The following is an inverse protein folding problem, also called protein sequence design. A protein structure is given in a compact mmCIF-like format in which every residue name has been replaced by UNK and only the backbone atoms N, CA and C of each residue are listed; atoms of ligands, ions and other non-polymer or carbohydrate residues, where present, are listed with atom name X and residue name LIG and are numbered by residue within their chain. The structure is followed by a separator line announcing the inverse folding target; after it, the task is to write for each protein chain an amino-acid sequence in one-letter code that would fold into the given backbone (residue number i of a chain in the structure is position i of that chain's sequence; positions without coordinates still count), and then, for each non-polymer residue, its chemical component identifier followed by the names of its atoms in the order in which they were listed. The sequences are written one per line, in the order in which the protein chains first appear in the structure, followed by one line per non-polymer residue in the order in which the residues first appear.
data_IF_619325597526
#
_entry.id   IF_619325597526
#
_cell.length_a   1.000
_cell.length_b   1.000
_cell.length_c   1.000
_cell.angle_alpha   90.00
_cell.angle_beta   90.00
_cell.angle_gamma   90.00
#
_symmetry.space_group_name_H-M   'P 1'
#
loop_
_entity.id
_entity.type
_entity.pdbx_description
1 polymer ?
#
# COMPACT_ATOMS: atom_id res chain seq x y z
N UNK A 1 -24.33 5.70 -56.39
CA UNK A 1 -24.37 6.05 -55.16
C UNK A 1 -23.90 5.19 -54.00
N UNK A 2 -22.63 5.08 -53.62
CA UNK A 2 -22.02 4.47 -52.23
C UNK A 2 -21.89 4.63 -51.11
N UNK A 3 -22.21 4.49 -49.94
CA UNK A 3 -21.98 5.22 -49.08
C UNK A 3 -20.53 5.06 -48.15
N UNK A 4 -19.95 6.28 -47.75
CA UNK A 4 -19.34 5.72 -47.40
C UNK A 4 -19.40 5.98 -45.24
N UNK A 5 -19.46 5.08 -44.70
CA UNK A 5 -19.25 5.17 -43.32
C UNK A 5 -18.35 3.69 -43.47
N UNK A 6 -17.59 3.84 -42.64
CA UNK A 6 -16.94 2.84 -41.91
C UNK A 6 -15.45 3.60 -41.76
N UNK A 7 -15.09 4.38 -40.28
CA UNK A 7 -13.57 5.00 -39.95
C UNK A 7 -14.04 5.42 -38.87
N UNK A 8 -14.78 5.52 -37.67
CA UNK A 8 -15.03 6.04 -36.20
C UNK A 8 -15.15 5.64 -35.39
N UNK A 9 -14.71 3.64 -35.72
CA UNK A 9 -15.18 2.56 -34.27
C UNK A 9 -14.21 2.08 -33.75
N UNK A 10 -12.77 1.86 -34.49
CA UNK A 10 -11.85 1.67 -34.35
C UNK A 10 -10.81 2.58 -33.33
N UNK A 11 -10.57 3.79 -33.59
CA UNK A 11 -10.33 5.13 -33.13
C UNK A 11 -10.55 5.30 -31.66
N UNK A 12 -11.66 4.60 -31.44
CA UNK A 12 -12.20 5.01 -29.78
C UNK A 12 -11.77 4.21 -29.20
N UNK A 13 -12.10 2.97 -29.38
CA UNK A 13 -11.45 1.43 -28.57
C UNK A 13 -10.05 1.35 -28.05
N UNK A 14 -9.22 2.12 -29.24
CA UNK A 14 -7.68 2.26 -29.08
C UNK A 14 -7.21 3.19 -27.68
N UNK A 15 -7.78 4.38 -27.86
CA UNK A 15 -8.15 5.22 -26.69
C UNK A 15 -8.63 4.83 -25.53
N UNK A 16 -9.47 4.38 -25.27
CA UNK A 16 -10.19 3.07 -23.78
C UNK A 16 -9.00 2.48 -23.65
N UNK A 17 -8.33 1.33 -24.26
CA UNK A 17 -7.37 0.50 -24.02
C UNK A 17 -6.22 1.05 -23.71
N UNK A 18 -5.52 2.63 -24.52
CA UNK A 18 -4.42 3.21 -23.98
C UNK A 18 -4.48 3.38 -22.83
N UNK A 19 -6.23 4.74 -22.15
CA UNK A 19 -6.32 4.83 -21.12
C UNK A 19 -5.87 3.89 -19.70
N UNK A 20 -6.88 2.59 -19.95
CA UNK A 20 -7.11 1.36 -19.17
C UNK A 20 -5.69 1.15 -18.84
N UNK A 21 -4.65 0.94 -19.97
CA UNK A 21 -3.18 0.64 -19.77
C UNK A 21 -2.05 1.27 -19.09
N UNK A 22 -2.57 3.12 -18.68
CA UNK A 22 -2.13 4.03 -17.90
C UNK A 22 -2.49 3.95 -16.67
N UNK A 23 -3.57 3.46 -16.79
CA UNK A 23 -4.38 3.27 -15.46
C UNK A 23 -3.36 2.17 -14.27
N UNK A 24 -3.03 0.94 -15.08
CA UNK A 24 -2.71 -0.15 -14.32
C UNK A 24 -1.07 -0.10 -14.23
N UNK A 25 -0.28 1.16 -13.97
CA UNK A 25 1.17 1.49 -14.20
C UNK A 25 1.30 1.52 -12.41
N UNK A 26 1.06 1.43 -11.83
CA UNK A 26 0.87 1.11 -10.27
C UNK A 26 -0.52 0.40 -9.30
N UNK A 27 0.24 0.21 -8.20
CA UNK A 27 -0.68 0.07 -6.81
C UNK A 27 -0.16 0.97 -5.74
N UNK A 28 -0.58 1.98 -6.04
CA UNK A 28 -0.01 3.30 -4.92
C UNK A 28 -1.27 3.04 -4.15
N UNK A 29 -0.65 4.08 -2.69
CA UNK A 29 -1.47 3.70 -1.47
C UNK A 29 -0.62 4.97 -0.92
N UNK A 30 -1.38 6.09 -0.10
CA UNK A 30 -0.80 6.24 1.10
C UNK A 30 -1.55 6.08 2.42
N UNK A 31 -0.33 5.78 3.57
CA UNK A 31 -0.65 5.43 5.09
C UNK A 31 -0.76 6.12 5.51
N UNK A 32 -1.44 6.40 6.52
CA UNK A 32 -1.73 7.42 8.05
C UNK A 32 -2.09 6.24 9.25
N UNK A 33 -1.30 6.97 10.32
CA UNK A 33 -1.18 6.32 11.71
C UNK A 33 -2.23 7.53 12.50
N UNK A 34 -2.83 8.64 11.98
CA UNK A 34 -3.34 9.61 12.74
C UNK A 34 -4.77 9.05 13.11
N UNK A 35 -4.67 9.22 14.04
CA UNK A 35 -6.32 8.79 14.92
C UNK A 35 -7.71 9.70 14.04
N UNK A 36 -7.12 10.70 13.97
CA UNK A 36 -8.14 11.47 13.08
C UNK A 36 -7.19 12.78 11.93
N UNK A 37 -7.03 11.45 11.05
CA UNK A 37 -6.43 12.23 9.53
C UNK A 37 -6.85 13.90 9.47
N UNK A 38 -5.96 14.71 9.29
CA UNK A 38 -5.96 16.49 8.64
C UNK A 38 -5.30 16.39 7.37
N UNK A 39 -5.48 17.48 6.80
CA UNK A 39 -4.37 17.60 5.92
C UNK A 39 -3.01 18.06 6.44
N UNK A 40 -2.51 18.01 7.67
CA UNK A 40 -1.44 18.48 7.93
C UNK A 40 -0.96 16.82 8.56
N UNK A 41 -1.71 16.14 8.80
CA UNK A 41 -1.24 14.49 9.13
C UNK A 41 -0.22 13.76 8.78
N UNK A 42 0.78 13.22 9.16
CA UNK A 42 1.55 13.04 8.38
C UNK A 42 1.40 11.29 7.83
N UNK A 43 1.87 11.12 6.80
CA UNK A 43 1.35 9.86 5.69
C UNK A 43 2.67 9.04 5.44
N UNK A 44 2.52 8.16 4.53
CA UNK A 44 4.10 7.30 4.03
C UNK A 44 2.98 7.44 2.49
N UNK A 45 3.90 7.46 1.52
CA UNK A 45 3.32 7.35 -0.19
C UNK A 45 3.91 5.92 -0.37
N UNK A 46 3.18 4.96 -0.74
CA UNK A 46 3.68 3.64 -1.77
C UNK A 46 3.22 3.86 -3.07
N UNK A 47 4.55 3.86 -4.15
CA UNK A 47 3.90 3.34 -5.06
C UNK A 47 3.62 2.15 -5.81
N UNK A 48 4.12 0.98 -4.59
CA UNK A 48 3.85 -0.38 -4.86
C UNK A 48 2.97 -1.34 -3.93
N UNK A 49 2.55 -2.17 -4.11
CA UNK A 49 1.99 -3.03 -2.68
C UNK A 49 1.06 -1.86 -1.89
N UNK A 50 0.29 -0.89 -2.39
CA UNK A 50 -0.66 -0.29 -1.66
C UNK A 50 -1.73 -1.01 -2.09
N UNK A 51 -1.73 -2.19 -2.33
CA UNK A 51 -3.39 -2.96 -2.09
C UNK A 51 -3.91 -2.72 -0.46
N UNK A 52 -5.28 -3.34 0.05
CA UNK A 52 -5.22 -3.09 1.14
C UNK A 52 -4.87 -4.45 1.74
N UNK A 53 -4.31 -5.56 1.58
CA UNK A 53 -3.63 -6.86 2.17
C UNK A 53 -2.20 -6.21 2.27
N UNK A 54 -2.02 -5.81 1.36
CA UNK A 54 -0.24 -5.58 1.66
C UNK A 54 -0.59 -4.58 2.98
N UNK A 55 -1.07 -3.50 3.07
CA UNK A 55 -1.18 -2.89 4.01
C UNK A 55 -1.55 -3.12 5.17
N UNK A 56 -2.49 -4.17 5.61
CA UNK A 56 -2.94 -5.05 6.71
C UNK A 56 -1.48 -5.82 7.00
N UNK A 57 -0.75 -6.36 6.23
CA UNK A 57 0.29 -6.98 6.44
C UNK A 57 1.83 -6.39 6.77
N UNK A 58 2.02 -5.25 6.47
CA UNK A 58 2.84 -3.94 7.18
C UNK A 58 2.40 -4.08 8.08
N UNK A 59 1.53 -3.40 8.63
CA UNK A 59 0.16 -3.00 9.91
C UNK A 59 0.66 -4.44 11.11
N UNK A 60 0.55 -5.45 10.65
CA UNK A 60 0.53 -7.06 11.22
C UNK A 60 1.89 -6.96 11.87
N UNK A 61 2.99 -6.98 10.20
CA UNK A 61 4.11 -6.54 10.74
C UNK A 61 5.10 -6.26 11.70
N UNK A 62 4.46 -4.77 11.63
CA UNK A 62 4.72 -4.03 13.38
C UNK A 62 4.58 -4.29 14.53
N UNK A 63 3.25 -4.97 14.54
CA UNK A 63 2.49 -5.54 15.46
C UNK A 63 3.53 -6.84 16.13
N UNK A 64 3.41 -7.77 15.18
CA UNK A 64 4.98 -8.69 15.74
C UNK A 64 6.01 -8.44 16.21
N UNK A 65 6.54 -7.29 15.35
CA UNK A 65 7.77 -6.62 15.57
C UNK A 65 7.93 -5.67 16.95
N UNK A 66 6.79 -6.05 17.66
CA UNK A 66 6.86 -5.03 18.90
C UNK A 66 7.01 -3.47 18.72
N UNK A 67 6.17 -3.26 17.33
CA UNK A 67 6.30 -1.48 17.41
C UNK A 67 5.15 -0.44 18.93
N UNK A 68 6.06 0.07 18.88
CA UNK A 68 4.76 0.86 20.05
C UNK A 68 3.74 1.69 19.46
N UNK A 69 2.70 0.86 19.17
CA UNK A 69 1.40 1.22 17.92
C UNK A 69 0.77 2.77 18.50
N UNK A 70 0.84 2.28 19.94
CA UNK A 70 -0.05 3.54 20.25
C UNK A 70 0.51 5.20 20.47
N UNK A 71 1.91 4.92 19.78
CA UNK A 71 2.70 6.39 19.98
C UNK A 71 2.59 6.41 18.23
N UNK A 72 1.85 7.29 18.10
CA UNK A 72 1.82 7.56 16.49
C UNK A 72 2.79 8.45 15.86
N UNK A 73 4.34 8.93 16.14
CA UNK A 73 4.97 9.73 15.81
C UNK A 73 6.30 8.75 15.12
N UNK A 74 6.22 7.73 16.11
CA UNK A 74 7.00 6.17 16.89
C UNK A 74 6.95 5.69 15.80
N UNK A 75 5.66 4.81 15.86
CA UNK A 75 4.40 4.02 15.20
C UNK A 75 4.90 4.39 13.64
N UNK A 76 4.72 5.69 12.61
CA UNK A 76 5.20 6.17 11.91
C UNK A 76 6.42 5.88 11.82
N UNK A 77 7.17 6.12 12.12
CA UNK A 77 8.91 6.39 11.66
C UNK A 77 9.18 4.48 11.46
N UNK A 78 8.65 3.92 12.41
CA UNK A 78 8.96 2.21 12.24
C UNK A 78 8.15 1.78 11.23
N UNK A 79 7.13 1.91 10.66
CA UNK A 79 6.34 1.70 9.63
C UNK A 79 6.77 1.85 8.75
N UNK A 80 7.47 3.11 8.59
CA UNK A 80 8.30 3.59 7.07
C UNK A 80 9.71 2.57 7.00
N UNK A 81 10.20 2.57 8.10
CA UNK A 81 11.04 1.62 8.25
C UNK A 81 10.71 -0.24 7.83
N UNK A 82 10.18 -0.25 8.31
CA UNK A 82 9.30 -2.07 8.23
C UNK A 82 9.31 -2.13 6.11
N UNK A 83 8.52 -1.08 6.08
CA UNK A 83 7.99 -1.10 4.77
C UNK A 83 9.63 -0.62 3.49
N UNK A 84 10.47 -0.19 4.10
CA UNK A 84 11.69 0.69 3.42
C UNK A 84 12.40 -0.86 3.31
N UNK A 85 12.44 -1.71 4.52
CA UNK A 85 13.29 -2.67 4.56
C UNK A 85 12.33 -3.78 3.52
N UNK A 86 11.14 -3.92 3.07
CA UNK A 86 10.42 -5.14 2.48
C UNK A 86 11.35 -4.79 1.25
N UNK A 87 11.20 -3.65 0.92
CA UNK A 87 11.07 -2.67 -0.66
C UNK A 87 13.22 -3.49 -0.86
N UNK A 88 13.77 -3.61 0.22
CA UNK A 88 15.39 -3.58 -0.25
C UNK A 88 16.24 -2.60 -0.57
N UNK A 89 15.42 -0.86 -0.65
CA UNK A 89 16.20 -0.25 -0.93
C UNK A 89 15.82 0.33 -2.29
N UNK A 90 14.98 0.20 -3.15
CA UNK A 90 14.72 0.39 -4.64
C UNK A 90 13.68 1.58 -4.03
N UNK A 91 13.25 2.17 -4.21
CA UNK A 91 12.55 3.28 -3.89
C UNK A 91 11.02 3.73 -4.16
N UNK A 92 10.17 3.29 -3.76
CA UNK A 92 8.91 3.94 -4.28
C UNK A 92 8.23 4.13 -2.81
N UNK A 93 8.64 4.82 -2.12
CA UNK A 93 8.05 5.18 -0.47
C UNK A 93 8.64 6.34 -0.25
N UNK A 94 7.61 7.43 0.00
CA UNK A 94 7.83 8.61 0.44
C UNK A 94 7.28 8.98 1.67
N UNK A 95 7.54 10.19 2.81
CA UNK A 95 6.69 10.37 3.81
C UNK A 95 6.99 12.25 3.58
N UNK A 96 5.80 12.50 4.02
CA UNK A 96 5.15 13.88 3.79
C UNK A 96 3.90 14.47 4.59
N UNK A 97 3.34 15.50 4.68
CA UNK A 97 1.99 15.97 4.65
C UNK A 97 1.05 15.34 4.11
N UNK A 98 -0.43 14.83 4.61
CA UNK A 98 -1.14 14.15 3.41
C UNK A 98 -1.62 15.27 2.59
N UNK A 99 -1.65 16.64 2.27
CA UNK A 99 -1.69 17.55 1.65
C UNK A 99 -0.84 17.62 0.18
N UNK A 100 0.24 17.02 0.71
CA UNK A 100 1.43 17.27 -0.20
C UNK A 100 1.82 15.63 -0.95
N UNK A 101 0.62 15.03 -0.59
CA UNK A 101 1.01 13.47 -1.23
C UNK A 101 -0.28 13.21 -2.07
N UNK A 102 0.08 12.13 -2.90
CA UNK A 102 -0.73 11.77 -3.99
C UNK A 102 -2.01 11.01 -3.02
N UNK A 103 -3.11 11.50 -2.47
CA UNK A 103 -3.96 11.01 -1.86
C UNK A 103 -5.47 9.97 -2.86
N UNK A 104 -5.72 10.95 -3.74
CA UNK A 104 -6.33 11.13 -4.66
C UNK A 104 -5.66 9.81 -6.29
N UNK A 105 -4.80 9.09 -5.96
CA UNK A 105 -4.03 8.33 -6.59
C UNK A 105 -4.82 7.17 -7.95
N UNK A 106 -5.80 7.24 -7.79
CA UNK A 106 -7.05 6.52 -9.05
C UNK A 106 -6.53 5.22 -8.43
N UNK A 107 -5.56 4.59 -7.55
CA UNK A 107 -5.50 2.97 -7.67
C UNK A 107 -6.01 2.61 -5.72
N UNK A 108 -5.33 2.79 -4.61
CA UNK A 108 -5.95 2.08 -3.69
C UNK A 108 -6.31 3.52 -2.47
N UNK A 109 -6.26 5.24 -3.04
CA UNK A 109 -6.16 5.92 -2.13
C UNK A 109 -5.71 6.21 -1.06
N UNK A 110 -5.90 5.97 0.18
CA UNK A 110 -5.50 6.51 1.35
C UNK A 110 -5.41 5.50 2.62
N UNK A 111 -5.09 5.15 3.28
CA UNK A 111 -5.36 3.97 5.00
C UNK A 111 -5.40 4.74 5.77
N UNK A 112 -6.01 4.93 6.74
CA UNK A 112 -5.99 5.06 8.11
C UNK A 112 -5.69 4.05 8.61
N UNK A 113 -4.52 3.61 9.51
CA UNK A 113 -4.22 2.27 10.55
C UNK A 113 -4.73 2.61 11.58
N UNK A 114 -5.07 1.80 12.74
CA UNK A 114 -5.24 2.09 13.79
C UNK A 114 -5.28 0.45 14.41
N UNK A 115 -5.08 0.55 15.80
CA UNK A 115 -5.36 0.00 16.59
C UNK A 115 -6.31 -0.50 17.97
N UNK A 116 -7.12 -1.11 18.01
CA UNK A 116 -8.06 -1.55 19.01
C UNK A 116 -7.55 -2.50 20.07
N UNK A 117 -6.98 -2.37 21.56
CA UNK A 117 -6.52 -3.54 21.94
C UNK A 117 -5.21 -4.25 20.67
N UNK A 118 -5.65 -5.22 20.52
CA UNK A 118 -4.63 -6.07 19.76
C UNK A 118 -4.89 -6.17 18.25
N UNK A 119 -6.06 -5.62 18.22
CA UNK A 119 -6.70 -5.81 16.83
C UNK A 119 -6.03 -4.93 15.88
N UNK A 120 -5.46 -4.96 14.48
CA UNK A 120 -5.13 -3.96 13.57
C UNK A 120 -6.78 -3.66 12.81
N UNK A 121 -7.05 -1.79 12.71
CA UNK A 121 -8.04 -1.54 12.12
C UNK A 121 -7.41 -1.08 11.33
N UNK A 122 -8.11 -1.25 9.73
CA UNK A 122 -8.03 -0.12 8.46
C UNK A 122 -8.84 0.46 8.21
N UNK A 123 -8.72 1.24 7.53
CA UNK A 123 -10.17 2.14 6.86
C UNK A 123 -9.45 2.64 6.15
N UNK A 124 -10.48 2.53 4.97
CA UNK A 124 -10.19 3.12 3.65
C UNK A 124 -10.32 4.75 3.13
N UNK A 125 -9.94 5.69 2.32
CA UNK A 125 -10.47 6.73 2.05
C UNK A 125 -10.22 6.75 0.35
N UNK A 126 -10.67 7.49 -0.36
CA UNK A 126 -10.56 7.55 -2.00
C UNK A 126 -9.86 8.43 -1.84
N UNK A 127 -9.52 9.91 -0.79
CA UNK A 127 -9.01 11.32 -1.16
C UNK A 127 -7.95 11.57 -0.28
N UNK A 128 -8.46 10.63 1.05
CA UNK A 128 -7.33 10.58 2.37
C UNK A 128 -8.17 11.90 3.57
N UNK A 129 -9.44 12.52 2.91
CA UNK A 129 -9.24 13.59 3.53
C UNK A 129 -11.25 12.93 4.34
N UNK A 130 -11.79 12.37 4.00
CA UNK A 130 -13.50 12.15 4.24
C UNK A 130 -13.94 10.56 3.88
N UNK A 131 -15.07 10.24 4.15
CA UNK A 131 -15.89 8.96 3.68
C UNK A 131 -14.84 7.62 4.28
N UNK A 132 -13.82 7.43 5.38
CA UNK A 132 -13.31 6.80 5.75
C UNK A 132 -13.95 4.98 6.37
N UNK A 133 -13.84 4.13 5.23
CA UNK A 133 -14.72 3.21 5.40
C UNK A 133 -13.67 2.11 5.72
N UNK A 134 -14.36 1.48 6.79
CA UNK A 134 -13.44 0.14 7.64
C UNK A 134 -13.52 -1.21 6.93
N UNK A 135 -12.50 -1.51 6.68
CA UNK A 135 -12.45 -2.89 5.89
C UNK A 135 -12.52 -4.00 6.79
N UNK A 136 -12.96 -5.49 5.95
CA UNK A 136 -12.97 -6.46 6.60
C UNK A 136 -11.52 -7.30 6.80
N UNK A 137 -10.95 -7.67 7.92
CA UNK A 137 -9.66 -7.83 8.04
C UNK A 137 -9.72 -9.54 7.39
N UNK A 138 -10.44 -10.26 7.95
CA UNK A 138 -11.05 -11.65 7.80
C UNK A 138 -11.25 -12.02 6.09
N UNK A 139 -11.73 -11.04 5.41
CA UNK A 139 -11.62 -11.18 3.93
C UNK A 139 -10.60 -10.79 2.90
N UNK A 140 -9.66 -9.61 3.65
CA UNK A 140 -8.03 -9.66 3.35
C UNK A 140 -7.11 -10.28 3.36
N UNK A 141 -7.28 -11.04 4.65
CA UNK A 141 -6.41 -12.36 4.79
C UNK A 141 -6.62 -13.76 4.17
N UNK A 142 -8.00 -13.67 3.37
CA UNK A 142 -8.54 -14.56 2.57
C UNK A 142 -8.01 -14.51 0.98
N UNK A 143 -7.86 -13.23 0.68
CA UNK A 143 -8.19 -12.95 -0.46
C UNK A 143 -6.46 -12.99 -1.02
N UNK A 144 -5.43 -12.86 -0.63
CA UNK A 144 -4.43 -12.49 -1.04
C UNK A 144 -2.74 -13.54 -0.77
N UNK A 145 -2.27 -13.06 0.31
CA UNK A 145 -1.17 -13.65 0.57
C UNK A 145 -0.25 -14.21 1.47
N UNK A 146 -1.51 -14.47 2.29
CA UNK A 146 -1.87 -15.54 3.84
C UNK A 146 -1.65 -17.14 3.21
N UNK A 147 -2.04 -16.99 1.89
CA UNK A 147 -2.24 -18.78 1.40
C UNK A 147 -1.35 -19.14 1.26
N UNK A 148 0.16 -20.18 1.91
CA UNK A 148 0.64 -20.67 0.87
C UNK A 148 0.40 -21.50 -0.36
N UNK A 149 0.91 -20.86 -1.28
CA UNK A 149 0.28 -21.22 -3.03
C UNK A 149 2.04 -21.61 -3.00
N UNK A 150 2.17 -22.65 -4.02
CA UNK A 150 4.01 -23.09 -4.33
C UNK A 150 4.50 -22.15 -5.14
N UNK A 151 4.12 -21.16 -5.44
CA UNK A 151 4.40 -19.66 -6.25
C UNK A 151 4.18 -18.33 -5.63
N UNK A 152 3.86 -18.24 -4.19
CA UNK A 152 3.79 -16.75 -3.78
C UNK A 152 3.92 -16.68 -2.45
N UNK A 153 5.61 -16.01 -2.42
CA UNK A 153 5.85 -15.93 -1.10
C UNK A 153 4.96 -15.00 -0.32
N UNK A 154 4.58 -15.71 1.05
CA UNK A 154 4.13 -14.74 2.43
C UNK A 154 4.57 -13.43 2.63
N UNK A 155 3.90 -12.42 2.45
CA UNK A 155 3.90 -11.25 2.36
C UNK A 155 4.64 -10.76 3.85
N UNK A 156 3.57 -11.43 5.01
CA UNK A 156 3.74 -10.97 6.17
C UNK A 156 5.61 -11.87 6.54
N UNK A 157 5.33 -12.95 6.37
CA UNK A 157 6.66 -13.91 6.64
C UNK A 157 7.90 -13.21 6.07
N UNK A 158 7.74 -12.50 4.57
CA UNK A 158 8.63 -11.92 3.75
C UNK A 158 8.92 -10.74 5.06
N UNK A 159 8.30 -10.10 5.18
CA UNK A 159 8.37 -8.79 6.02
C UNK A 159 9.18 -8.66 7.19
N UNK A 160 8.54 -9.83 7.91
CA UNK A 160 8.97 -10.32 9.16
C UNK A 160 10.69 -10.30 8.93
N UNK A 161 10.90 -11.82 8.10
CA UNK A 161 12.40 -11.49 7.57
C UNK A 161 13.17 -10.94 7.76
N UNK A 162 12.61 -10.08 6.43
CA UNK A 162 13.79 -9.12 6.22
C UNK A 162 13.86 -7.61 7.45
N UNK A 163 13.15 -7.79 8.35
CA UNK A 163 13.09 -7.18 9.70
C UNK A 163 14.07 -7.59 10.77
N UNK A 164 14.23 -8.82 10.84
CA UNK A 164 14.54 -9.68 12.01
C UNK A 164 16.05 -8.93 11.91
N UNK A 165 16.60 -8.35 13.33
CA UNK A 165 17.87 -7.98 13.49
C UNK A 165 19.34 -9.49 13.11
N UNK A 166 18.79 -10.32 13.19
CA UNK A 166 19.72 -11.69 12.69
C UNK A 166 19.56 -11.54 10.59
N UNK A 167 18.37 -11.17 10.29
CA UNK A 167 18.92 -10.78 8.85
C UNK A 167 19.89 -10.12 8.31
N UNK A 168 20.83 -10.43 8.11
CA UNK A 168 22.05 -9.77 7.49
C UNK A 168 22.31 -9.82 6.20
N UNK A 169 21.88 -9.09 5.33
CA UNK A 169 22.18 -9.66 3.61
C UNK A 169 23.68 -10.07 3.29
N UNK A 170 24.07 -11.62 3.30
CA UNK A 170 25.18 -11.77 2.91
C UNK A 170 25.66 -10.68 2.17
N UNK A 171 26.80 -9.90 1.99
CA UNK A 171 27.82 -9.51 1.30
C UNK A 171 27.91 -10.29 0.35
N UNK A 172 27.63 -11.09 -0.27
CA UNK A 172 28.40 -12.01 -1.42
C UNK A 172 28.17 -11.62 -2.56
N UNK A 173 26.90 -10.59 -3.00
CA UNK A 173 26.47 -10.46 -4.27
C UNK A 173 26.60 -9.17 -4.68
N UNK A 174 28.19 -8.12 -4.27
CA UNK A 174 28.69 -7.49 -4.66
C UNK A 174 29.70 -7.09 -4.93
N UNK A 175 30.10 -7.91 -6.31
CA UNK A 175 30.90 -8.44 -7.09
C UNK A 175 30.40 -8.61 -8.40
#
# INVERSE_FOLDING_TARGET
MFSIVEGKSARNSQGIKEKERIHNMGNRAVITLAKKPTSNSVGIYLHWNGGAESVLAFAEAAKHLGVRLHDETYATARLAQIIGNFFGGTLSVGIGILKHLDCENYDNGAYKVSFEGDAVVIEQSKDGKKDWKRLDNDQLRKHAYWQETEDQENILATIIARNNPAFQPSEEKAK
#
